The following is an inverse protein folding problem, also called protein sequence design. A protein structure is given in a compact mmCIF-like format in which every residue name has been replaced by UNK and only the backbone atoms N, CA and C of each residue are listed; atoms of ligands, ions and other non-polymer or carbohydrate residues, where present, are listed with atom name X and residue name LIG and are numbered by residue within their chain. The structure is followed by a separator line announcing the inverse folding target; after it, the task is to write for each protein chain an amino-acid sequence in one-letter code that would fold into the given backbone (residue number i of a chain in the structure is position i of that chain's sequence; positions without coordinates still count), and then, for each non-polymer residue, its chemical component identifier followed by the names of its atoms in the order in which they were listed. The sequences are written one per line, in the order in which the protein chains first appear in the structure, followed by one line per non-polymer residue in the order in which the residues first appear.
data_IF_783446425346
#
_entry.id   IF_783446425346
#
_cell.length_a   1.000
_cell.length_b   1.000
_cell.length_c   1.000
_cell.angle_alpha   90.00
_cell.angle_beta   90.00
_cell.angle_gamma   90.00
#
_symmetry.space_group_name_H-M   'P 1'
#
loop_
_entity.id
_entity.type
_entity.pdbx_description
1 polymer ?
#
# COMPACT_ATOMS: atom_id res chain seq x y z
N UNK A 1 4.48 0.14 24.27
CA UNK A 1 5.21 -0.13 22.72
C UNK A 1 4.02 -0.93 22.16
N UNK A 2 3.24 0.07 20.93
CA UNK A 2 2.59 -0.52 19.90
C UNK A 2 3.43 -0.98 18.87
N UNK A 3 3.28 -2.48 18.82
CA UNK A 3 4.85 -3.01 18.03
C UNK A 3 3.37 -3.00 16.34
N UNK A 4 4.09 -2.75 15.66
CA UNK A 4 3.88 -2.61 14.25
C UNK A 4 3.63 -3.72 13.35
N UNK A 5 3.27 -4.22 12.16
CA UNK A 5 3.61 -5.14 11.48
C UNK A 5 3.37 -4.35 10.02
N UNK A 6 5.02 -4.67 9.87
CA UNK A 6 5.24 -3.92 8.13
C UNK A 6 4.98 -5.08 7.54
N UNK A 7 4.24 -5.26 6.41
CA UNK A 7 4.78 -5.34 5.22
C UNK A 7 4.69 -5.26 3.69
N UNK A 8 5.85 -5.85 3.33
CA UNK A 8 6.14 -5.36 1.68
C UNK A 8 6.28 -6.18 0.98
N UNK A 9 5.79 -5.46 -0.16
CA UNK A 9 5.32 -6.50 -1.30
C UNK A 9 6.18 -6.38 -2.58
N UNK A 10 7.11 -6.43 -3.55
CA UNK A 10 8.21 -6.09 -4.29
C UNK A 10 7.78 -6.98 -5.86
N UNK A 11 6.91 -5.99 -6.97
CA UNK A 11 6.89 -6.68 -8.05
C UNK A 11 7.71 -5.93 -9.07
N UNK A 12 8.02 -6.81 -10.04
CA UNK A 12 8.69 -6.03 -11.30
C UNK A 12 8.07 -4.95 -11.87
N UNK A 13 8.25 -4.24 -12.45
CA UNK A 13 7.76 -2.90 -13.07
C UNK A 13 8.27 -1.58 -12.41
N UNK A 14 7.39 -0.81 -13.38
CA UNK A 14 7.48 0.94 -12.77
C UNK A 14 6.00 1.15 -12.52
N UNK A 15 6.06 2.13 -10.95
CA UNK A 15 4.70 2.51 -10.88
C UNK A 15 5.04 4.06 -11.74
N UNK A 16 3.85 4.43 -12.46
CA UNK A 16 3.72 5.78 -12.99
C UNK A 16 2.69 5.94 -12.10
N UNK A 17 3.06 7.11 -11.21
CA UNK A 17 2.32 8.28 -10.49
C UNK A 17 2.02 9.42 -11.31
N UNK A 18 0.43 9.34 -11.50
CA UNK A 18 -0.66 10.10 -12.43
C UNK A 18 -0.42 10.67 -13.95
N UNK A 19 -0.17 9.29 -14.32
CA UNK A 19 0.31 9.64 -16.47
C UNK A 19 -1.25 9.10 -16.37
N UNK A 20 -1.67 7.75 -15.85
CA UNK A 20 -2.86 7.22 -16.10
C UNK A 20 -3.89 7.35 -15.11
N UNK A 21 -4.03 8.59 -14.66
CA UNK A 21 -5.38 8.91 -13.96
C UNK A 21 -7.06 8.18 -14.05
N UNK A 22 -6.91 7.98 -15.26
CA UNK A 22 -8.33 7.00 -15.82
C UNK A 22 -8.44 5.55 -14.95
N UNK A 23 -7.81 5.08 -14.53
CA UNK A 23 -8.33 3.67 -13.63
C UNK A 23 -7.13 3.69 -12.91
N UNK A 24 -7.16 4.05 -11.67
CA UNK A 24 -7.05 3.40 -10.54
C UNK A 24 -7.53 2.18 -10.20
N UNK A 25 -6.77 1.28 -10.15
CA UNK A 25 -7.48 -0.16 -10.12
C UNK A 25 -8.32 -0.47 -8.95
N UNK A 26 -9.54 -1.19 -8.66
CA UNK A 26 -10.44 -1.40 -8.18
C UNK A 26 -9.78 -2.00 -7.48
N UNK A 27 -8.70 -2.90 -7.50
CA UNK A 27 -7.66 -3.55 -6.13
C UNK A 27 -7.23 -2.46 -4.83
N UNK A 28 -6.38 -1.53 -5.71
CA UNK A 28 -6.07 -0.46 -4.63
C UNK A 28 -6.83 0.73 -3.72
N UNK A 29 -7.87 0.54 -4.45
CA UNK A 29 -9.52 1.48 -3.99
C UNK A 29 -9.70 0.36 -2.74
N UNK A 30 -9.94 -0.97 -3.06
CA UNK A 30 -10.69 -2.12 -2.01
C UNK A 30 -9.70 -2.02 -0.89
N UNK A 31 -8.26 -2.15 -1.86
CA UNK A 31 -7.26 -2.23 -0.02
C UNK A 31 -6.68 -1.70 0.97
N UNK A 32 -7.52 0.03 0.14
CA UNK A 32 -6.89 1.34 1.15
C UNK A 32 -8.75 1.41 1.96
N UNK A 33 -9.60 0.87 1.34
CA UNK A 33 -11.06 0.63 2.46
C UNK A 33 -10.93 -0.33 2.73
N UNK A 34 -10.84 -1.37 2.52
CA UNK A 34 -10.80 -2.36 3.75
C UNK A 34 -9.38 -2.05 4.83
N UNK A 35 -8.25 -1.50 4.34
CA UNK A 35 -7.48 -1.30 5.66
C UNK A 35 -7.92 -0.24 6.70
N UNK A 36 -9.02 1.04 5.78
CA UNK A 36 -9.42 1.99 7.11
C UNK A 36 -10.33 1.32 7.95
N UNK A 37 -11.73 0.29 6.95
CA UNK A 37 -12.58 -0.17 7.96
C UNK A 37 -12.00 -1.46 9.08
N UNK A 38 -10.79 -1.81 8.90
CA UNK A 38 -10.24 -2.91 9.97
C UNK A 38 -9.28 -2.11 11.08
N UNK A 39 -8.44 -0.92 10.70
CA UNK A 39 -7.68 -0.07 11.61
C UNK A 39 -8.00 1.29 11.51
N UNK A 40 -8.72 1.70 11.34
CA UNK A 40 -9.06 3.13 11.08
C UNK A 40 -7.90 3.78 10.46
N UNK A 41 -7.22 4.96 11.63
CA UNK A 41 -6.34 5.74 10.96
C UNK A 41 -5.04 4.74 11.68
N UNK A 42 -5.18 3.78 11.95
CA UNK A 42 -3.65 3.26 12.86
C UNK A 42 -3.33 1.82 11.24
N UNK A 43 -3.19 2.34 10.34
CA UNK A 43 -2.82 1.68 8.88
C UNK A 43 -2.04 2.96 8.45
N UNK A 44 -1.13 2.01 7.42
CA UNK A 44 -0.93 2.95 5.90
C UNK A 44 -0.33 1.98 4.89
N UNK A 45 -0.79 2.69 3.69
CA UNK A 45 -0.70 1.57 2.23
C UNK A 45 -0.01 2.91 1.58
N UNK A 46 1.03 2.47 1.21
CA UNK A 46 2.24 3.18 0.26
C UNK A 46 2.32 2.33 -1.15
N UNK A 47 2.66 3.00 -2.05
CA UNK A 47 3.03 2.39 -3.45
C UNK A 47 4.10 3.49 -4.04
N UNK A 48 5.54 2.73 -4.77
CA UNK A 48 6.38 4.03 -4.76
C UNK A 48 7.03 2.98 -5.62
N UNK A 49 8.26 3.53 -6.42
CA UNK A 49 9.19 3.14 -7.41
C UNK A 49 10.46 2.93 -6.65
N UNK A 50 10.96 1.54 -5.98
CA UNK A 50 11.80 0.99 -5.06
C UNK A 50 13.45 1.15 -6.13
N UNK A 51 13.24 0.90 -7.04
CA UNK A 51 13.95 1.20 -8.41
C UNK A 51 13.74 1.26 -9.53
N UNK A 52 14.61 1.22 -10.86
CA UNK A 52 14.30 0.99 -12.23
C UNK A 52 13.01 0.01 -12.47
N UNK A 53 13.49 -0.82 -11.73
CA UNK A 53 12.40 -2.14 -12.14
C UNK A 53 11.86 -2.55 -11.17
N UNK A 54 11.83 -2.31 -10.20
CA UNK A 54 10.73 -2.58 -8.96
C UNK A 54 9.84 -1.71 -8.65
N UNK A 55 8.89 -2.10 -8.00
CA UNK A 55 7.23 -1.46 -7.40
C UNK A 55 7.46 -1.66 -6.20
N UNK A 56 7.67 -0.92 -4.97
CA UNK A 56 7.44 -1.58 -3.70
C UNK A 56 6.27 -1.01 -3.14
N UNK A 57 5.21 -1.51 -2.62
CA UNK A 57 3.94 -1.76 -2.09
C UNK A 57 4.98 -1.77 -0.41
N UNK A 58 4.10 -1.31 0.01
CA UNK A 58 4.24 -1.29 1.83
C UNK A 58 2.74 -0.99 2.48
N UNK A 59 2.64 -1.93 3.47
CA UNK A 59 1.89 -1.32 4.39
C UNK A 59 2.24 -1.88 5.94
N UNK A 60 1.63 -0.88 6.45
CA UNK A 60 1.87 -0.63 7.97
C UNK A 60 0.44 -1.28 9.16
N UNK A 61 0.57 -2.17 9.66
CA UNK A 61 -0.76 -2.35 10.47
C UNK A 61 -0.83 -2.21 12.24
N UNK A 62 -1.45 -2.24 13.21
CA UNK A 62 -0.94 -2.87 14.45
C UNK A 62 -0.84 -4.24 14.28
N UNK A 63 -0.37 -4.45 15.71
CA UNK A 63 -0.05 -6.40 15.62
C UNK A 63 -1.23 -6.98 16.23
N UNK A 64 -2.06 -5.63 17.02
CA UNK A 64 -3.53 -6.17 17.75
C UNK A 64 -4.38 -5.21 17.38
N UNK A 65 -5.60 -5.55 17.11
CA UNK A 65 -6.14 -4.41 17.15
C UNK A 65 -6.95 -3.96 18.86
#
# INVERSE_FOLDING_TARGET
NNESLVIQIRNAGQFENGKNKVREGYGLINTRKRLELIYGNQSSFDIRNEDKNTVLTEIVIPKTL
#
